data_IF_452332687897
#
_entry.id   IF_452332687897
#
_cell.length_a   1.000
_cell.length_b   1.000
_cell.length_c   1.000
_cell.angle_alpha   90.00
_cell.angle_beta   90.00
_cell.angle_gamma   90.00
#
_symmetry.space_group_name_H-M   'P 1'
#
loop_
_entity.id
_entity.type
_entity.pdbx_description
1 polymer ?
#
# COMPACT_ATOMS: atom_id res chain seq x y z
N UNK A 1 1.00 57.46 -2.11
CA UNK A 1 1.98 56.75 -3.32
C UNK A 1 2.82 55.63 -2.83
N UNK A 2 1.92 54.42 -3.05
CA UNK A 2 2.78 52.88 -2.96
C UNK A 2 3.25 52.52 -3.80
N UNK A 3 4.52 52.41 -3.88
CA UNK A 3 4.92 51.44 -4.60
C UNK A 3 5.49 49.98 -4.61
N UNK A 4 4.65 49.59 -5.76
CA UNK A 4 4.77 48.27 -5.95
C UNK A 4 6.18 47.59 -6.46
N UNK A 5 6.83 46.64 -6.22
CA UNK A 5 8.29 46.15 -6.34
C UNK A 5 7.61 45.15 -7.39
N UNK A 6 8.10 44.79 -8.79
CA UNK A 6 8.23 44.30 -9.52
C UNK A 6 8.83 42.70 -9.22
N UNK A 7 8.07 41.77 -8.89
CA UNK A 7 8.15 40.39 -9.13
C UNK A 7 9.05 39.68 -10.25
N UNK A 8 10.10 39.47 -10.17
CA UNK A 8 10.88 38.44 -10.82
C UNK A 8 10.49 37.67 -11.62
N UNK A 9 9.73 37.37 -12.37
CA UNK A 9 9.54 35.46 -13.05
C UNK A 9 10.95 35.12 -13.62
N UNK A 10 11.51 34.30 -13.04
CA UNK A 10 12.21 33.46 -13.71
C UNK A 10 11.59 32.72 -14.73
N UNK A 11 12.21 32.55 -16.16
CA UNK A 11 11.72 31.86 -17.34
C UNK A 11 12.65 30.36 -16.14
N UNK A 12 12.20 29.50 -16.28
CA UNK A 12 12.67 28.05 -16.15
C UNK A 12 12.06 27.41 -17.56
N UNK A 13 13.42 27.00 -18.09
CA UNK A 13 13.34 26.51 -19.41
C UNK A 13 12.62 24.69 -19.07
N UNK A 14 12.06 24.50 -20.17
CA UNK A 14 11.04 23.12 -19.95
C UNK A 14 11.80 21.80 -19.84
N UNK A 15 11.35 21.32 -18.43
CA UNK A 15 11.52 20.30 -18.16
C UNK A 15 10.49 19.63 -17.56
N UNK A 16 9.60 18.40 -18.53
CA UNK A 16 8.49 18.15 -18.11
C UNK A 16 8.12 18.17 -16.96
N UNK A 17 7.57 18.66 -15.93
CA UNK A 17 7.30 18.72 -14.46
C UNK A 17 6.66 17.03 -14.13
N UNK A 18 7.24 16.23 -13.32
CA UNK A 18 6.32 15.09 -13.19
C UNK A 18 5.31 15.81 -12.14
N UNK A 19 4.19 15.44 -12.68
CA UNK A 19 3.10 16.19 -11.69
C UNK A 19 3.30 15.21 -10.96
N UNK A 20 3.24 15.55 -9.24
CA UNK A 20 4.01 14.79 -8.29
C UNK A 20 2.13 13.84 -7.98
N UNK A 21 2.78 12.79 -7.44
CA UNK A 21 1.18 11.96 -7.26
C UNK A 21 1.62 11.50 -5.75
N UNK A 22 0.87 11.61 -4.62
CA UNK A 22 0.83 10.63 -3.61
C UNK A 22 -0.15 9.24 -3.35
N UNK A 23 0.69 8.42 -2.94
CA UNK A 23 0.21 7.27 -2.34
C UNK A 23 -0.87 7.36 -1.47
N UNK A 24 -1.91 6.95 -1.69
CA UNK A 24 -2.53 6.24 -0.29
C UNK A 24 -3.40 4.75 0.25
N UNK A 25 -2.88 4.67 1.08
CA UNK A 25 -3.35 3.23 1.79
C UNK A 25 -4.53 3.25 2.55
N UNK A 26 -5.05 2.40 2.89
CA UNK A 26 -6.56 2.18 3.39
C UNK A 26 -6.34 0.85 3.43
N UNK A 27 -6.00 0.24 5.23
CA UNK A 27 -5.80 -1.09 5.60
C UNK A 27 -6.78 -1.74 6.74
N UNK A 28 -7.73 -2.33 6.75
CA UNK A 28 -8.50 -3.47 7.63
C UNK A 28 -7.83 -4.68 8.10
N UNK A 29 -7.52 -4.44 9.36
CA UNK A 29 -6.89 -5.59 9.80
C UNK A 29 -7.45 -6.94 9.82
N UNK A 30 -7.06 -7.73 9.72
CA UNK A 30 -7.67 -9.13 9.40
C UNK A 30 -6.38 -9.99 10.32
N UNK A 31 -7.12 -10.99 11.02
CA UNK A 31 -6.58 -11.85 11.48
C UNK A 31 -6.99 -13.02 10.29
N UNK A 32 -6.19 -13.26 9.90
CA UNK A 32 -5.94 -15.07 8.76
C UNK A 32 -6.61 -16.21 9.46
N UNK A 33 -5.48 -16.22 11.02
CA UNK A 33 -5.45 -17.35 11.81
C UNK A 33 -6.69 -17.89 12.27
N UNK A 34 -7.98 -17.21 12.85
CA UNK A 34 -9.19 -17.43 12.97
C UNK A 34 -10.43 -17.64 12.24
N UNK A 35 -10.04 -17.98 10.91
CA UNK A 35 -10.62 -18.38 10.24
C UNK A 35 -11.17 -19.60 10.11
N UNK A 36 -12.12 -20.31 9.73
CA UNK A 36 -12.24 -21.86 9.68
C UNK A 36 -11.36 -22.35 8.74
N UNK A 37 -11.13 -21.83 7.44
CA UNK A 37 -10.28 -22.15 6.64
C UNK A 37 -9.12 -22.08 7.06
N UNK A 38 -8.58 -20.92 7.41
CA UNK A 38 -7.01 -20.83 7.99
C UNK A 38 -6.57 -21.52 9.02
N UNK A 39 -8.23 -21.93 9.92
CA UNK A 39 -7.29 -23.18 11.09
C UNK A 39 -7.10 -24.67 10.24
N UNK A 40 -7.79 -24.73 9.09
CA UNK A 40 -7.37 -25.79 8.26
C UNK A 40 -5.98 -25.32 7.44
N UNK A 41 -5.85 -24.61 6.79
CA UNK A 41 -4.19 -24.37 6.03
C UNK A 41 -3.24 -23.54 7.02
N UNK A 42 -3.58 -23.61 8.35
CA UNK A 42 -2.42 -23.82 9.75
C UNK A 42 -2.11 -25.24 9.49
N UNK A 43 -3.21 -25.80 9.56
CA UNK A 43 -2.39 -27.77 9.77
C UNK A 43 -2.03 -27.73 8.93
N UNK A 44 -2.40 -27.69 7.51
CA UNK A 44 -1.49 -28.23 6.05
C UNK A 44 -0.51 -27.22 5.78
N UNK A 45 0.64 -27.61 6.14
CA UNK A 45 1.67 -26.72 5.30
C UNK A 45 1.83 -25.54 4.46
N UNK A 46 1.37 -24.64 4.66
CA UNK A 46 0.98 -23.69 3.81
C UNK A 46 1.62 -22.56 4.55
N UNK A 47 3.14 -22.39 4.25
CA UNK A 47 4.06 -21.40 4.62
C UNK A 47 3.34 -20.45 4.35
N UNK A 48 2.15 -19.41 4.54
CA UNK A 48 1.68 -18.27 5.40
C UNK A 48 2.88 -17.60 5.40
N UNK A 49 3.25 -15.99 4.81
CA UNK A 49 3.54 -15.19 5.31
C UNK A 49 2.77 -14.92 6.10
N UNK A 50 3.63 -14.29 7.53
CA UNK A 50 2.99 -13.97 8.49
C UNK A 50 3.46 -12.74 8.72
N UNK A 51 3.42 -11.82 7.40
CA UNK A 51 3.82 -10.38 7.65
C UNK A 51 2.69 -10.12 7.18
N UNK A 52 1.41 -10.61 7.98
CA UNK A 52 -0.12 -9.69 8.06
C UNK A 52 0.14 -8.70 9.38
N UNK A 53 0.15 -7.37 8.89
CA UNK A 53 -0.47 -6.50 9.86
C UNK A 53 -1.46 -7.72 10.94
N UNK A 54 -0.83 -7.81 12.26
CA UNK A 54 -1.80 -8.46 12.97
C UNK A 54 -3.05 -7.51 13.92
N UNK A 55 -3.95 -6.53 13.04
CA UNK A 55 -4.16 -5.67 12.99
C UNK A 55 -5.94 -5.90 13.42
N UNK A 56 -6.43 -7.27 13.67
CA UNK A 56 -7.16 -7.96 14.31
C UNK A 56 -7.64 -7.97 16.10
N UNK A 57 -8.24 -6.81 16.23
CA UNK A 57 -8.36 -6.95 17.74
C UNK A 57 -9.71 -7.84 18.25
N UNK A 58 -9.22 -9.28 18.48
CA UNK A 58 -10.09 -10.45 18.46
C UNK A 58 -10.39 -10.13 19.87
N UNK A 59 -9.82 -10.01 20.49
CA UNK A 59 -9.87 -9.99 22.16
C UNK A 59 -9.34 -8.81 23.05
N UNK A 60 -9.16 -9.00 24.27
CA UNK A 60 -9.11 -7.99 25.14
C UNK A 60 -7.44 -7.73 25.10
N UNK A 61 -6.72 -9.24 24.96
CA UNK A 61 -5.44 -9.20 25.00
C UNK A 61 -4.72 -8.90 23.54
N UNK A 62 -5.64 -8.55 22.87
CA UNK A 62 -5.51 -7.93 21.12
C UNK A 62 -5.41 -6.50 21.30
N UNK A 63 -7.03 -5.94 21.87
CA UNK A 63 -6.93 -5.13 21.92
C UNK A 63 -5.76 -3.88 22.89
N UNK A 64 -5.42 -4.75 23.93
CA UNK A 64 -4.32 -3.88 25.09
C UNK A 64 -3.05 -3.89 24.12
N UNK A 65 -2.82 -5.11 22.76
CA UNK A 65 -1.46 -5.00 22.45
C UNK A 65 -1.46 -3.21 21.30
N UNK A 66 -2.74 -3.20 20.67
CA UNK A 66 -3.26 -2.14 20.44
C UNK A 66 -3.22 -0.91 20.43
N UNK A 67 -3.53 -0.61 22.21
CA UNK A 67 -3.34 0.21 22.96
C UNK A 67 -2.26 0.86 23.23
N UNK A 68 -1.48 -0.22 23.75
CA UNK A 68 0.63 0.05 23.68
C UNK A 68 0.81 0.46 22.46
N UNK A 69 0.45 -0.05 21.27
CA UNK A 69 1.06 0.36 19.65
C UNK A 69 0.84 2.02 19.59
N UNK A 70 -0.96 2.28 19.53
CA UNK A 70 -1.13 3.52 19.11
C UNK A 70 -0.78 4.49 20.10
N UNK A 71 -0.46 4.32 21.40
CA UNK A 71 -0.56 5.33 21.92
C UNK A 71 1.06 5.60 22.78
N UNK A 72 1.60 4.94 22.38
CA UNK A 72 3.53 4.40 22.32
C UNK A 72 3.50 4.35 23.88
N UNK A 73 2.90 3.56 24.77
CA UNK A 73 3.03 3.29 25.87
C UNK A 73 4.29 2.70 26.48
N UNK A 74 5.16 2.54 25.67
CA UNK A 74 6.17 2.27 26.05
C UNK A 74 7.64 2.71 25.14
N UNK A 75 7.30 4.19 25.00
CA UNK A 75 8.16 4.71 24.31
C UNK A 75 8.26 6.11 24.86
N UNK A 76 9.36 7.00 24.86
CA UNK A 76 9.21 8.40 25.27
C UNK A 76 9.16 9.34 24.45
N UNK A 77 8.37 9.17 23.17
CA UNK A 77 8.19 10.06 21.74
C UNK A 77 6.36 10.19 21.91
N UNK A 78 5.83 10.36 22.85
CA UNK A 78 4.30 10.65 23.19
C UNK A 78 3.91 12.05 22.80
N UNK A 79 4.95 12.65 22.40
CA UNK A 79 4.88 14.22 21.61
C UNK A 79 4.64 13.89 20.22
N UNK A 80 5.19 12.95 19.86
CA UNK A 80 4.59 12.60 17.80
C UNK A 80 3.48 11.99 17.70
N UNK A 81 2.31 11.63 18.74
CA UNK A 81 1.45 11.15 18.79
C UNK A 81 0.21 12.09 19.00
N UNK A 82 -1.01 12.36 18.50
CA UNK A 82 -2.26 12.70 18.47
C UNK A 82 -3.06 12.04 18.38
N UNK A 83 -4.31 12.00 19.96
CA UNK A 83 -5.30 11.12 19.48
C UNK A 83 -6.53 12.14 19.11
N UNK A 84 -6.56 12.55 18.03
CA UNK A 84 -8.49 13.04 17.32
C UNK A 84 -9.53 12.62 17.55
N UNK A 85 -9.93 11.38 18.51
CA UNK A 85 -10.90 10.78 18.76
C UNK A 85 -10.65 9.95 19.68
N UNK A 86 -11.82 9.81 20.59
CA UNK A 86 -11.36 9.25 21.91
C UNK A 86 -10.81 9.90 22.96
N UNK A 87 -9.82 8.90 24.10
CA UNK A 87 -9.21 9.13 25.13
C UNK A 87 -8.18 8.69 25.03
N UNK A 88 -6.90 9.01 25.90
CA UNK A 88 -5.57 7.98 26.05
C UNK A 88 -5.44 6.69 26.69
N UNK A 89 -7.04 5.97 26.60
CA UNK A 89 -7.48 4.80 26.83
C UNK A 89 -7.98 3.83 26.12
N UNK A 90 -7.48 3.35 24.86
CA UNK A 90 -8.00 3.00 23.61
C UNK A 90 -8.76 1.72 24.33
N UNK A 91 -8.92 1.00 25.25
CA UNK A 91 -9.48 -0.08 26.22
C UNK A 91 -10.77 0.63 26.29
N UNK A 92 -10.71 1.28 27.37
CA UNK A 92 -12.01 1.75 28.09
C UNK A 92 -12.74 2.34 26.80
N UNK A 93 -11.91 2.78 25.84
CA UNK A 93 -13.07 3.84 24.87
C UNK A 93 -13.66 2.61 24.22
N UNK A 94 -13.43 1.62 24.22
CA UNK A 94 -14.18 0.18 23.22
C UNK A 94 -14.77 -0.35 23.96
N UNK A 95 -14.14 -0.37 25.00
CA UNK A 95 -15.69 -0.94 26.63
C UNK A 95 -17.16 0.17 26.63
N UNK A 96 -16.49 1.57 26.63
CA UNK A 96 -17.39 2.56 27.17
C UNK A 96 -18.42 2.52 25.59
N UNK A 97 -18.17 2.58 24.44
CA UNK A 97 -19.18 2.19 23.25
C UNK A 97 -19.74 0.97 23.19
N UNK A 98 -19.11 -0.39 23.54
CA UNK A 98 -20.38 -1.68 23.89
C UNK A 98 -21.23 -0.95 25.12
N UNK A 99 -21.08 -0.63 26.18
CA UNK A 99 -22.20 -0.19 26.72
C UNK A 99 -23.10 0.66 26.07
N UNK A 100 -22.44 1.91 25.02
CA UNK A 100 -23.51 2.78 24.77
C UNK A 100 -24.23 2.29 23.33
N UNK A 101 -23.43 1.25 22.41
CA UNK A 101 -24.43 0.47 21.43
C UNK A 101 -25.18 -0.80 21.96
N UNK A 102 -24.53 -1.42 22.54
CA UNK A 102 -25.33 -2.85 22.88
C UNK A 102 -26.12 -3.10 24.23
N UNK A 103 -25.95 -2.10 25.03
CA UNK A 103 -26.92 -2.27 26.62
C UNK A 103 -28.32 -2.49 26.95
N UNK A 104 -28.59 -1.34 25.76
CA UNK A 104 -30.46 -1.56 25.39
C UNK A 104 -31.07 -3.02 24.95
N UNK A 105 -30.36 -3.19 23.88
CA UNK A 105 -30.37 -4.48 22.97
C UNK A 105 -29.58 -5.72 23.46
N UNK A 106 -28.84 -6.19 25.12
CA UNK A 106 -28.90 -6.78 25.29
C UNK A 106 -29.90 -7.38 26.54
N UNK A 107 -29.98 -5.84 27.27
CA UNK A 107 -31.69 -6.11 28.39
C UNK A 107 -32.75 -6.56 27.50
N UNK A 108 -33.16 -6.05 26.63
CA UNK A 108 -34.38 -6.52 25.46
C UNK A 108 -34.06 -8.35 25.32
N UNK A 109 -32.93 -8.59 25.24
CA UNK A 109 -33.08 -10.22 24.76
C UNK A 109 -32.84 -10.46 26.06
N UNK A 110 -31.83 -10.26 27.21
CA UNK A 110 -32.38 -10.69 28.38
C UNK A 110 -34.07 -11.19 28.60
N UNK A 111 -34.73 -10.19 28.94
CA UNK A 111 -36.26 -9.85 29.31
C UNK A 111 -36.94 -11.12 28.49
N UNK A 112 -36.14 -11.75 27.25
CA UNK A 112 -37.10 -12.58 26.58
C UNK A 112 -36.90 -13.94 26.81
N UNK A 113 -35.70 -14.33 27.92
CA UNK A 113 -35.09 -15.42 28.35
C UNK A 113 -35.35 -15.93 29.81
N UNK A 114 -36.19 -17.02 29.62
CA UNK A 114 -37.04 -17.53 30.82
C UNK A 114 -35.54 -18.29 31.26
N UNK A 115 -34.43 -18.93 31.20
CA UNK A 115 -33.32 -19.28 31.52
C UNK A 115 -32.36 -18.94 31.45
N UNK A 116 -31.64 -18.45 33.03
CA UNK A 116 -30.43 -18.07 33.40
C UNK A 116 -28.94 -18.08 32.56
N UNK A 117 -29.00 -19.37 32.31
CA UNK A 117 -27.86 -19.85 31.45
C UNK A 117 -27.73 -18.82 30.24
N UNK A 118 -29.00 -18.55 29.45
CA UNK A 118 -29.27 -18.08 28.33
C UNK A 118 -29.03 -16.26 27.97
N UNK A 119 -28.87 -15.63 29.53
CA UNK A 119 -28.92 -14.53 29.71
C UNK A 119 -27.62 -13.58 29.28
N UNK A 120 -27.26 -12.92 29.12
CA UNK A 120 -26.17 -12.52 28.81
C UNK A 120 -25.50 -11.15 29.66
N UNK A 121 -24.70 -11.52 30.55
CA UNK A 121 -24.55 -10.72 31.66
C UNK A 121 -23.71 -9.42 31.20
N UNK A 122 -22.24 -9.31 30.60
CA UNK A 122 -21.61 -8.47 29.49
C UNK A 122 -21.11 -8.88 28.36
N UNK A 123 -22.02 -8.00 27.16
CA UNK A 123 -21.49 -8.10 26.09
C UNK A 123 -20.50 -7.79 25.57
N UNK A 124 -19.24 -7.71 25.98
CA UNK A 124 -17.88 -6.96 25.41
C UNK A 124 -17.23 -8.18 26.44
N UNK A 125 -17.40 -9.15 27.35
CA UNK A 125 -17.25 -10.23 27.58
C UNK A 125 -17.43 -11.22 27.05
N UNK A 126 -19.03 -11.36 26.39
CA UNK A 126 -19.75 -12.58 25.44
C UNK A 126 -18.51 -12.58 24.32
N UNK A 127 -18.57 -11.24 23.38
CA UNK A 127 -17.85 -11.18 22.21
C UNK A 127 -16.33 -11.39 22.44
N UNK A 128 -15.20 -10.98 24.21
CA UNK A 128 -14.15 -11.41 24.26
C UNK A 128 -14.09 -12.81 23.93
N UNK A 129 -14.94 -13.70 24.05
CA UNK A 129 -14.99 -15.46 24.52
C UNK A 129 -14.74 -15.81 23.46
N UNK A 130 -15.61 -15.45 22.77
CA UNK A 130 -16.18 -15.62 21.01
C UNK A 130 -15.67 -16.01 19.93
N UNK A 131 -16.02 -15.79 19.11
CA UNK A 131 -14.92 -15.98 17.12
C UNK A 131 -14.95 -14.80 16.84
N UNK A 132 -15.61 -14.02 17.23
CA UNK A 132 -16.21 -12.74 16.66
C UNK A 132 -15.04 -12.17 17.17
N UNK A 133 -14.22 -10.77 16.08
CA UNK A 133 -13.65 -10.16 16.58
C UNK A 133 -14.33 -8.98 17.28
N UNK A 134 -13.19 -8.53 18.46
CA UNK A 134 -14.11 -7.64 19.70
C UNK A 134 -14.03 -6.26 19.31
N UNK A 135 -13.14 -5.74 17.91
CA UNK A 135 -13.19 -4.52 17.39
C UNK A 135 -11.89 -4.73 16.19
N UNK A 136 -12.01 -3.41 15.33
CA UNK A 136 -11.47 -3.63 13.94
C UNK A 136 -10.70 -2.36 14.05
N UNK A 137 -9.45 -2.43 13.22
CA UNK A 137 -8.54 -1.39 13.31
C UNK A 137 -8.47 -1.06 11.74
N UNK A 138 -8.49 0.30 11.38
CA UNK A 138 -8.28 0.67 10.11
C UNK A 138 -6.89 1.43 10.56
N UNK A 139 -5.53 1.59 9.11
CA UNK A 139 -4.92 2.05 8.89
C UNK A 139 -4.82 3.05 7.56
N UNK A 140 -4.88 4.45 7.99
CA UNK A 140 -5.26 5.33 6.57
C UNK A 140 -3.78 5.44 6.61
N UNK A 141 -3.04 6.13 5.60
CA UNK A 141 -2.06 7.24 5.10
C UNK A 141 -1.99 7.63 3.56
N UNK A 142 -1.17 8.46 3.38
CA UNK A 142 -1.38 9.31 2.68
C UNK A 142 -0.14 10.10 2.13
N UNK A 143 0.82 9.33 1.46
CA UNK A 143 1.97 9.72 0.70
C UNK A 143 2.92 8.23 0.88
N UNK A 144 4.28 8.75 0.54
CA UNK A 144 5.16 7.30 1.13
C UNK A 144 6.55 8.34 1.58
N UNK A 145 7.26 7.27 1.93
CA UNK A 145 8.72 7.95 2.64
C UNK A 145 8.95 9.09 2.16
N UNK A 146 9.42 8.76 0.72
CA UNK A 146 9.76 9.74 -0.74
C UNK A 146 9.13 11.20 -0.59
N UNK A 147 7.80 11.28 -0.36
CA UNK A 147 6.91 12.29 -0.10
C UNK A 147 7.13 12.84 1.26
N UNK A 148 7.40 12.30 1.96
CA UNK A 148 7.46 12.76 3.96
C UNK A 148 8.82 13.19 3.98
N UNK A 149 10.23 12.63 3.63
CA UNK A 149 11.37 12.55 4.12
C UNK A 149 12.21 13.95 4.42
N UNK A 150 11.44 14.70 3.59
CA UNK A 150 12.20 16.44 2.96
C UNK A 150 10.96 17.37 3.82
N UNK A 151 10.12 16.54 4.36
CA UNK A 151 8.90 17.54 5.08
C UNK A 151 9.22 18.19 6.44
N UNK A 152 9.38 18.89 7.08
CA UNK A 152 9.61 19.63 8.20
C UNK A 152 8.33 19.31 9.09
N UNK A 153 8.72 19.26 10.35
CA UNK A 153 7.61 18.74 11.61
C UNK A 153 6.03 19.81 11.62
N UNK A 154 6.30 20.99 11.19
CA UNK A 154 4.87 21.82 11.11
C UNK A 154 4.42 21.48 9.65
N UNK A 155 4.64 20.98 8.42
CA UNK A 155 4.04 20.33 7.43
C UNK A 155 3.15 19.22 7.51
N UNK A 156 4.47 18.40 8.10
CA UNK A 156 3.69 16.75 8.79
C UNK A 156 2.43 17.07 9.44
N UNK A 157 2.11 18.21 10.66
CA UNK A 157 1.45 18.28 11.47
C UNK A 157 0.11 18.93 10.78
N UNK A 158 0.36 19.46 9.49
CA UNK A 158 -0.97 19.59 8.34
C UNK A 158 -2.05 18.39 8.55
N UNK A 159 -1.41 17.54 8.31
CA UNK A 159 -2.01 16.08 8.26
C UNK A 159 -3.06 15.78 9.32
N UNK A 160 -2.84 16.39 10.62
CA UNK A 160 -4.12 16.45 11.81
C UNK A 160 -5.32 16.86 11.08
N UNK A 161 -5.59 18.26 10.25
CA UNK A 161 -6.97 18.67 9.87
C UNK A 161 -7.37 17.50 8.77
N UNK A 162 -6.53 17.23 7.90
CA UNK A 162 -6.46 16.09 6.81
C UNK A 162 -7.17 14.74 7.69
N UNK A 163 -7.22 14.35 8.61
CA UNK A 163 -6.80 12.99 9.10
C UNK A 163 -8.43 13.31 9.74
N UNK A 164 -8.71 14.37 10.29
CA UNK A 164 -9.57 14.65 11.43
C UNK A 164 -11.00 14.50 10.44
N UNK A 165 -10.94 15.76 8.92
CA UNK A 165 -12.28 15.25 7.94
C UNK A 165 -12.22 13.90 7.81
N UNK A 166 -11.22 13.14 7.46
CA UNK A 166 -11.29 11.47 7.06
C UNK A 166 -12.07 10.79 7.74
N UNK A 167 -11.56 10.72 9.41
CA UNK A 167 -12.63 10.11 10.27
C UNK A 167 -13.92 10.84 10.18
N UNK A 168 -14.44 11.72 9.95
CA UNK A 168 -15.35 12.71 10.11
C UNK A 168 -16.03 12.06 8.48
N UNK A 169 -15.38 11.75 7.17
CA UNK A 169 -15.79 10.83 6.23
C UNK A 169 -16.17 9.34 6.28
N UNK A 170 -15.18 9.13 7.06
CA UNK A 170 -15.69 7.73 7.55
C UNK A 170 -17.13 7.43 8.04
N UNK A 171 -17.21 8.28 9.10
CA UNK A 171 -18.78 8.37 9.76
C UNK A 171 -19.73 8.24 8.82
N UNK A 172 -19.40 8.86 7.71
CA UNK A 172 -20.76 9.38 7.00
C UNK A 172 -20.85 7.96 5.95
N UNK A 173 -19.66 8.24 5.61
CA UNK A 173 -19.47 6.28 4.36
C UNK A 173 -20.02 5.01 5.22
N UNK A 174 -19.98 5.34 6.40
CA UNK A 174 -20.03 3.80 7.18
C UNK A 174 -20.14 4.16 8.51
N UNK A 175 -21.61 4.38 8.97
CA UNK A 175 -22.79 4.89 10.15
C UNK A 175 -22.27 3.60 11.03
N UNK A 176 -22.49 2.66 10.46
CA UNK A 176 -22.42 1.60 11.32
C UNK A 176 -21.32 1.21 11.55
N UNK A 177 -20.12 1.46 11.32
CA UNK A 177 -18.76 1.62 11.64
C UNK A 177 -18.21 2.40 13.04
N UNK A 178 -19.01 2.10 14.35
CA UNK A 178 -18.17 3.19 15.42
C UNK A 178 -17.23 3.32 15.81
N UNK A 179 -16.19 4.27 15.66
CA UNK A 179 -15.10 5.08 15.96
C UNK A 179 -15.01 5.13 17.22
N UNK A 180 -14.03 4.05 18.09
CA UNK A 180 -13.92 4.43 19.29
C UNK A 180 -12.66 5.35 19.73
N UNK A 181 -11.55 5.07 18.97
CA UNK A 181 -10.79 5.75 18.56
C UNK A 181 -10.02 6.25 17.28
N UNK A 182 -9.33 7.06 17.37
CA UNK A 182 -8.13 7.96 16.16
C UNK A 182 -7.24 8.15 16.38
N UNK A 183 -6.26 7.62 16.18
CA UNK A 183 -4.47 8.08 17.04
C UNK A 183 -3.68 8.44 15.73
N UNK A 184 -3.29 9.91 15.46
CA UNK A 184 -2.12 9.68 14.23
C UNK A 184 -0.85 9.56 14.91
N UNK A 185 0.30 9.22 14.21
CA UNK A 185 1.29 8.42 14.41
C UNK A 185 2.46 9.90 13.18
N UNK A 186 3.20 10.67 13.77
CA UNK A 186 4.08 11.35 12.89
C UNK A 186 5.79 10.84 13.39
N UNK A 187 5.95 10.13 14.45
CA UNK A 187 7.11 9.25 14.90
C UNK A 187 7.68 8.33 13.84
N UNK A 188 6.98 7.71 12.56
CA UNK A 188 7.76 7.34 11.84
C UNK A 188 8.01 7.87 10.68
N UNK A 189 8.32 7.17 9.50
CA UNK A 189 8.92 7.88 8.14
C UNK A 189 7.54 8.33 7.43
N UNK A 190 6.22 8.54 8.03
CA UNK A 190 5.13 8.65 6.83
C UNK A 190 3.88 9.26 7.98
N UNK A 191 3.04 10.42 8.08
CA UNK A 191 2.56 10.90 9.09
C UNK A 191 1.13 9.67 8.60
N UNK A 192 0.58 8.27 9.70
CA UNK A 192 -0.38 7.70 9.38
C UNK A 192 -1.42 7.58 10.83
N UNK A 193 -2.82 7.33 10.24
CA UNK A 193 -3.98 7.21 11.43
C UNK A 193 -3.92 6.14 11.57
N UNK A 194 -4.36 5.80 13.01
CA UNK A 194 -5.03 4.24 13.00
C UNK A 194 -6.13 5.11 13.93
N UNK A 195 -7.71 4.29 13.24
CA UNK A 195 -8.43 4.16 13.57
C UNK A 195 -9.23 3.18 14.22
N UNK A 196 -9.31 2.63 15.43
CA UNK A 196 -10.24 1.83 16.20
C UNK A 196 -11.80 1.74 16.27
N UNK A 197 -12.42 1.04 15.91
CA UNK A 197 -13.72 0.84 15.85
C UNK A 197 -14.45 -0.69 16.25
N UNK A 198 -16.06 -0.43 16.33
CA UNK A 198 -16.54 -1.40 16.56
C UNK A 198 -18.13 -1.58 15.28
N UNK A 199 -17.80 -2.86 14.71
CA UNK A 199 -18.77 -2.76 12.91
C UNK A 199 -20.34 -3.68 13.67
N UNK A 200 -21.73 -2.91 13.45
CA UNK A 200 -22.34 -2.70 14.07
C UNK A 200 -23.46 -3.71 13.02
N UNK A 201 -24.10 -4.16 13.55
CA UNK A 201 -25.20 -4.87 12.59
C UNK A 201 -26.54 -4.63 13.74
N UNK A 202 -27.54 -4.37 12.65
CA UNK A 202 -28.74 -4.18 13.59
C UNK A 202 -29.92 -5.31 12.80
N UNK A 203 -31.03 -5.28 13.20
CA UNK A 203 -31.99 -6.13 12.87
C UNK A 203 -31.99 -7.72 12.96
N UNK A 204 -31.08 -8.18 13.31
CA UNK A 204 -30.65 -9.48 13.72
C UNK A 204 -32.27 -10.60 13.84
N UNK A 205 -31.91 -11.00 13.41
CA UNK A 205 -33.33 -12.31 13.27
C UNK A 205 -32.94 -13.23 14.57
N UNK A 206 -31.59 -13.50 15.28
CA UNK A 206 -31.10 -14.54 16.02
C UNK A 206 -30.08 -13.65 17.17
N UNK A 207 -30.28 -14.47 18.27
CA UNK A 207 -29.52 -13.14 19.72
C UNK A 207 -30.60 -11.60 19.38
N UNK A 208 -29.28 -11.32 20.07
CA UNK A 208 -29.67 -9.61 20.27
C UNK A 208 -30.33 -9.36 18.73
N UNK A 209 -30.98 -8.02 18.95
CA UNK A 209 -31.44 -7.20 17.50
C UNK A 209 -30.23 -6.34 17.20
N UNK A 210 -29.21 -5.89 17.92
CA UNK A 210 -28.47 -5.57 17.74
C UNK A 210 -26.85 -5.92 17.99
N UNK A 211 -26.30 -6.48 17.09
CA UNK A 211 -24.77 -7.14 17.38
C UNK A 211 -23.05 -6.71 16.93
N UNK A 212 -22.51 -7.45 16.87
CA UNK A 212 -21.12 -6.75 16.37
C UNK A 212 -21.23 -7.85 15.03
N UNK A 213 -20.48 -7.19 13.82
CA UNK A 213 -20.91 -8.19 12.71
C UNK A 213 -19.66 -7.82 11.75
N UNK A 214 -18.61 -7.81 12.05
CA UNK A 214 -17.61 -7.60 10.59
C UNK A 214 -17.59 -8.28 9.56
N UNK A 215 -18.03 -9.02 9.24
CA UNK A 215 -17.87 -9.77 8.02
C UNK A 215 -19.33 -9.41 7.32
N UNK A 216 -20.14 -9.41 8.06
CA UNK A 216 -21.21 -8.31 7.32
C UNK A 216 -21.18 -7.00 6.75
N UNK A 217 -20.17 -6.31 7.59
CA UNK A 217 -20.25 -4.94 6.68
C UNK A 217 -19.18 -4.72 6.17
N UNK A 218 -17.32 -6.00 6.60
CA UNK A 218 -16.59 -6.14 5.45
C UNK A 218 -16.58 -6.69 4.33
N UNK A 219 -17.34 -6.92 3.58
CA UNK A 219 -17.58 -7.27 2.66
C UNK A 219 -16.63 -7.02 1.61
N UNK A 220 -16.20 -8.10 0.56
CA UNK A 220 -14.90 -7.53 -0.30
C UNK A 220 -15.73 -6.62 -1.46
N UNK A 221 -16.93 -6.20 -1.46
CA UNK A 221 -17.60 -5.22 -2.68
C UNK A 221 -17.77 -4.07 -1.48
N UNK A 222 -17.49 -3.92 -0.51
CA UNK A 222 -17.95 -3.06 0.74
C UNK A 222 -16.83 -2.22 0.64
N UNK A 223 -15.72 -3.04 1.43
CA UNK A 223 -14.11 -2.42 1.64
C UNK A 223 -13.94 -1.99 -0.13
N UNK A 224 -13.98 -2.10 -1.49
CA UNK A 224 -13.67 -2.01 -2.14
C UNK A 224 -14.42 -0.40 -2.41
N UNK A 225 -15.69 0.01 -2.38
CA UNK A 225 -16.38 1.18 -2.52
C UNK A 225 -16.21 2.37 -1.45
N UNK A 226 -15.64 1.29 -0.13
CA UNK A 226 -15.20 2.32 0.78
C UNK A 226 -14.14 2.91 0.66
N UNK A 227 -12.85 1.99 0.55
CA UNK A 227 -11.62 2.51 -0.20
C UNK A 227 -11.50 3.34 -1.08
N UNK A 228 -12.46 3.15 -2.25
CA UNK A 228 -12.73 4.38 -3.28
C UNK A 228 -12.94 5.91 -2.92
N UNK A 229 -14.23 5.69 -1.71
CA UNK A 229 -14.82 7.09 -1.35
C UNK A 229 -13.86 7.80 -0.69
N UNK A 230 -13.06 7.08 0.46
CA UNK A 230 -12.15 7.77 1.43
C UNK A 230 -11.14 7.75 0.55
N UNK A 231 -10.54 7.45 -0.32
CA UNK A 231 -9.30 7.70 -1.01
C UNK A 231 -9.56 9.10 -2.37
N UNK A 232 -10.98 9.58 -2.45
CA UNK A 232 -10.98 10.45 -3.47
C UNK A 232 -11.37 11.66 -2.10
N UNK A 233 -12.05 11.73 -0.87
CA UNK A 233 -12.16 12.96 -0.21
C UNK A 233 -10.65 12.97 0.36
N UNK A 234 -9.94 11.80 1.16
CA UNK A 234 -8.59 12.21 1.25
C UNK A 234 -7.27 12.98 0.14
N UNK A 235 -7.36 13.36 -0.63
CA UNK A 235 -7.15 14.33 -1.76
C UNK A 235 -7.63 14.78 -1.34
N UNK A 236 -8.84 15.15 -1.28
CA UNK A 236 -9.55 16.43 -1.61
C UNK A 236 -9.31 17.26 -0.47
N UNK A 237 -9.15 16.75 0.54
CA UNK A 237 -8.71 17.39 2.18
C UNK A 237 -7.29 17.66 1.73
N UNK A 238 -6.63 16.91 1.82
CA UNK A 238 -5.34 17.42 1.85
C UNK A 238 -4.83 18.54 0.79
N UNK A 239 -5.53 18.47 -0.40
CA UNK A 239 -5.17 19.64 -1.51
C UNK A 239 -5.79 20.98 -1.38
N UNK A 240 -7.19 20.57 -0.33
CA UNK A 240 -7.58 21.76 0.71
C UNK A 240 -6.58 22.85 1.51
N UNK A 241 -6.09 21.68 2.84
CA UNK A 241 -4.82 22.22 3.68
C UNK A 241 -3.51 22.93 3.19
N UNK A 242 -3.62 21.86 2.31
CA UNK A 242 -1.85 22.31 2.02
C UNK A 242 -2.13 23.61 0.60
N UNK A 243 -2.99 23.79 0.14
CA UNK A 243 -3.27 24.75 -1.19
C UNK A 243 -2.48 24.45 -1.92
N UNK A 244 -2.68 22.93 -2.67
CA UNK A 244 -2.05 22.22 -3.86
C UNK A 244 -3.21 21.82 -4.29
N UNK A 245 -2.61 21.11 -5.64
CA UNK A 245 -3.71 20.45 -6.71
C UNK A 245 -2.50 19.23 -6.71
N UNK A 246 -2.61 18.04 -6.10
CA UNK A 246 -1.97 16.91 -6.01
C UNK A 246 -2.91 15.84 -6.67
N UNK A 247 -2.58 14.89 -7.26
CA UNK A 247 -3.07 14.06 -7.67
C UNK A 247 -2.35 12.39 -7.00
N UNK A 248 -3.51 11.51 -6.77
CA UNK A 248 -3.27 10.15 -6.62
C UNK A 248 -2.35 9.77 -7.51
N UNK A 249 -1.15 8.35 -6.93
CA UNK A 249 -1.07 7.74 -8.12
C UNK A 249 -2.07 6.35 -8.24
N UNK A 250 -1.76 6.45 -9.50
CA UNK A 250 -3.17 5.37 -9.79
C UNK A 250 -3.09 3.74 -8.95
N UNK A 251 -4.38 3.53 -8.60
CA UNK A 251 -4.72 1.86 -8.47
C UNK A 251 -3.66 0.97 -8.63
N UNK A 252 -2.45 0.33 -7.85
CA UNK A 252 -1.92 -0.99 -8.34
C UNK A 252 -2.72 -1.95 -8.07
N UNK A 253 -2.96 -3.20 -9.59
CA UNK A 253 -3.73 -4.43 -9.21
C UNK A 253 -2.48 -5.08 -8.27
N UNK A 254 -3.30 -5.87 -7.38
CA UNK A 254 -2.50 -7.15 -6.90
C UNK A 254 -2.57 -6.55 -5.05
N UNK A 255 -2.33 -7.35 -3.91
CA UNK A 255 -2.39 -6.95 -2.85
C UNK A 255 -0.69 -6.47 -2.42
N UNK A 256 -1.18 -5.70 -1.67
CA UNK A 256 0.76 -4.94 -1.60
C UNK A 256 1.02 -5.41 -0.54
N UNK A 257 2.07 -6.59 -0.25
CA UNK A 257 2.55 -6.67 1.23
C UNK A 257 3.36 -6.18 2.21
N UNK A 258 3.04 -6.19 3.09
CA UNK A 258 3.40 -5.12 4.17
C UNK A 258 4.78 -5.40 4.21
N UNK A 259 5.99 -4.80 4.01
CA UNK A 259 7.29 -5.04 4.24
C UNK A 259 7.69 -4.68 5.96
N UNK A 260 7.99 -5.67 6.24
CA UNK A 260 9.04 -5.27 7.58
C UNK A 260 9.75 -4.24 7.65
N UNK A 261 10.08 -3.42 8.55
CA UNK A 261 10.68 -2.48 8.73
C UNK A 261 12.44 -2.44 8.50
N UNK A 262 12.63 -3.67 9.12
CA UNK A 262 13.98 -3.97 8.65
C UNK A 262 14.63 -4.58 7.54
N UNK A 263 13.62 -4.53 6.42
CA UNK A 263 13.75 -5.42 4.65
C UNK A 263 13.56 -4.00 4.22
N UNK A 264 12.76 -2.88 4.43
CA UNK A 264 12.61 -1.85 3.95
C UNK A 264 14.03 -1.31 3.15
N UNK A 265 15.29 -1.43 3.82
CA UNK A 265 16.50 -0.79 2.89
C UNK A 265 16.44 -1.58 1.56
N UNK A 266 16.69 -3.11 2.33
CA UNK A 266 16.64 -4.09 0.55
C UNK A 266 15.80 -3.87 0.12
N UNK A 267 14.17 -3.33 0.14
CA UNK A 267 13.22 -3.23 -0.68
C UNK A 267 13.56 -1.87 -1.41
N UNK A 268 13.78 -0.67 -1.23
CA UNK A 268 14.55 0.10 -1.40
C UNK A 268 15.12 0.18 -2.51
N UNK A 269 16.10 -0.74 -2.13
CA UNK A 269 17.86 -0.76 -2.86
C UNK A 269 17.16 -1.91 -3.98
N UNK A 270 16.51 -3.04 -4.42
CA UNK A 270 15.81 -3.24 -5.36
C UNK A 270 14.72 -2.58 -6.29
N UNK A 271 14.31 -2.30 -5.62
CA UNK A 271 13.16 -1.19 -6.26
C UNK A 271 13.87 -0.06 -6.80
N UNK A 272 15.00 0.37 -6.50
CA UNK A 272 16.02 1.14 -7.53
C UNK A 272 16.26 0.82 -8.62
N UNK A 273 16.97 -0.27 -8.25
CA UNK A 273 17.71 -1.37 -9.35
C UNK A 273 16.92 -2.12 -10.29
N UNK A 274 15.28 -2.23 -10.42
CA UNK A 274 14.40 -2.47 -10.87
C UNK A 274 14.17 -1.12 -12.07
N UNK A 275 13.97 -0.03 -11.21
CA UNK A 275 13.97 1.63 -11.77
C UNK A 275 14.69 1.65 -13.49
N UNK A 276 16.16 1.38 -12.14
CA UNK A 276 17.27 1.36 -13.77
C UNK A 276 17.37 0.43 -14.92
N UNK A 277 16.83 -0.69 -14.27
CA UNK A 277 16.59 -1.40 -15.45
C UNK A 277 15.90 -1.45 -16.10
N UNK A 278 14.88 -0.99 -16.02
CA UNK A 278 13.17 -0.74 -16.85
C UNK A 278 13.70 0.14 -18.05
N UNK A 279 14.23 1.64 -17.33
CA UNK A 279 15.29 2.50 -18.36
C UNK A 279 15.94 2.06 -19.19
N UNK A 280 16.92 1.02 -18.76
CA UNK A 280 18.13 0.26 -19.81
C UNK A 280 17.01 0.07 -20.78
N UNK A 281 15.91 -1.25 -20.57
CA UNK A 281 15.72 -2.25 -21.29
C UNK A 281 14.44 -0.93 -22.03
N UNK A 282 13.73 0.34 -21.94
CA UNK A 282 13.23 1.10 -22.87
C UNK A 282 13.70 1.66 -23.83
N UNK A 283 15.02 2.00 -22.97
CA UNK A 283 15.89 2.53 -23.93
C UNK A 283 16.48 1.35 -25.55
N UNK A 284 16.59 0.36 -24.75
CA UNK A 284 17.14 -0.83 -25.96
C UNK A 284 15.82 -1.04 -26.89
N UNK A 285 14.55 -0.86 -26.44
CA UNK A 285 13.43 -1.17 -27.17
C UNK A 285 13.55 0.14 -28.13
N UNK A 286 13.60 1.48 -27.92
CA UNK A 286 13.85 2.48 -29.13
C UNK A 286 14.44 2.29 -29.86
N UNK A 287 15.80 2.05 -29.65
CA UNK A 287 17.02 1.50 -30.63
C UNK A 287 16.82 0.50 -31.53
N UNK A 288 15.85 -0.57 -30.59
CA UNK A 288 15.73 -1.69 -31.74
C UNK A 288 14.87 -1.36 -32.89
N UNK A 289 13.62 -0.72 -32.54
CA UNK A 289 12.56 0.23 -32.83
C UNK A 289 13.78 0.53 -34.24
N UNK A 290 13.75 1.36 -33.96
CA UNK A 290 14.98 2.37 -35.01
C UNK A 290 15.26 1.81 -35.86
N UNK A 291 16.36 0.56 -35.16
CA UNK A 291 16.91 -0.33 -35.94
C UNK A 291 16.02 -0.80 -36.85
N UNK A 292 15.17 -1.53 -36.74
CA UNK A 292 14.26 -1.74 -37.47
C UNK A 292 14.05 -0.90 -39.18
N UNK A 293 13.36 -0.17 -38.26
CA UNK A 293 13.14 1.18 -39.66
C UNK A 293 14.25 1.68 -40.26
N UNK A 294 15.57 1.99 -40.23
CA UNK A 294 16.53 1.93 -41.08
C UNK A 294 17.14 0.73 -41.65
N UNK A 295 16.69 -1.13 -41.18
CA UNK A 295 16.92 -1.98 -42.02
C UNK A 295 16.12 -1.69 -43.25
N UNK A 296 14.74 -1.14 -43.27
CA UNK A 296 14.23 -0.78 -44.36
C UNK A 296 14.43 -0.61 -45.13
N UNK A 297 14.60 1.00 -45.00
CA UNK A 297 15.84 2.42 -45.79
C UNK A 297 16.81 1.67 -46.24
N UNK A 298 17.46 0.55 -46.23
CA UNK A 298 19.04 0.33 -46.31
C UNK A 298 18.43 -0.65 -47.38
N UNK A 299 17.54 -1.86 -46.91
CA UNK A 299 16.83 -2.44 -48.07
C UNK A 299 16.42 -2.00 -49.38
N UNK A 300 15.37 -0.88 -48.87
CA UNK A 300 15.45 0.03 -50.01
C UNK A 300 16.32 0.44 -51.30
N UNK A 301 17.36 0.71 -50.89
CA UNK A 301 18.35 1.49 -51.04
C UNK A 301 19.31 0.86 -52.33
N UNK A 302 19.69 -0.91 -51.57
CA UNK A 302 20.31 -2.25 -51.78
C UNK A 302 19.40 -2.38 -52.95
N UNK A 303 18.06 -2.48 -52.96
CA UNK A 303 17.35 -3.06 -53.86
C UNK A 303 17.01 -2.21 -55.40
N UNK A 304 17.27 -0.87 -55.57
CA UNK A 304 17.16 0.61 -56.40
C UNK A 304 18.88 0.50 -56.74
N UNK A 305 19.64 0.08 -56.90
CA UNK A 305 21.05 0.01 -57.29
C UNK A 305 20.97 -0.25 -58.65
N UNK A 306 21.33 0.44 -59.13
CA UNK A 306 21.89 0.84 -60.93
C UNK A 306 23.39 0.17 -61.41
N UNK A 307 23.35 -0.96 -62.48
CA UNK A 307 24.86 -0.87 -63.29
C UNK A 307 25.05 0.34 -63.77
N UNK A 308 26.45 0.49 -63.39
CA UNK A 308 27.25 1.87 -64.18
C UNK A 308 27.29 1.17 -65.39
N UNK A 309 27.23 2.94 -66.12
CA UNK A 309 26.86 2.85 -67.39
C UNK A 309 28.41 2.02 -68.09
N UNK A 310 29.61 2.81 -67.79
CA UNK A 310 30.83 2.15 -68.42
C UNK A 310 31.50 1.11 -68.04
N UNK A 311 31.06 0.15 -66.79
CA UNK A 311 31.12 -0.61 -66.00
C UNK A 311 30.05 -1.46 -65.45
N UNK A 312 29.31 -2.77 -65.72
CA UNK A 312 28.14 -3.28 -65.29
C UNK A 312 28.85 -4.20 -63.95
N UNK A 313 29.57 -4.44 -63.90
CA UNK A 313 29.95 -4.99 -62.67
C UNK A 313 30.05 -4.35 -61.42
N UNK A 314 29.72 -2.88 -61.79
CA UNK A 314 29.59 -1.64 -60.32
C UNK A 314 28.74 -1.34 -60.50
N UNK A 315 27.73 -1.27 -59.31
CA UNK A 315 26.47 -0.14 -58.92
C UNK A 315 26.72 1.31 -58.80
N UNK A 316 25.56 1.91 -58.94
CA UNK A 316 26.09 3.39 -58.50
C UNK A 316 25.37 3.59 -57.98
N UNK A 317 25.66 4.37 -56.86
CA UNK A 317 24.89 4.33 -55.35
C UNK A 317 24.95 6.15 -55.10
N UNK A 318 23.90 6.51 -54.73
CA UNK A 318 24.22 8.15 -54.32
C UNK A 318 24.79 8.25 -53.31
N UNK A 319 25.95 9.68 -52.91
CA UNK A 319 26.41 9.80 -51.84
C UNK A 319 25.17 10.09 -50.14
N UNK A 320 24.41 10.61 -50.93
CA UNK A 320 23.03 10.82 -49.67
C UNK A 320 22.76 9.21 -49.57
N UNK A 321 22.87 8.26 -50.22
CA UNK A 321 22.75 6.92 -49.84
C UNK A 321 23.51 6.09 -49.67
N UNK A 322 25.08 6.51 -49.36
CA UNK A 322 26.66 6.36 -48.65
C UNK A 322 25.92 6.32 -47.47
N UNK A 323 25.72 8.14 -47.36
CA UNK A 323 25.74 8.15 -45.77
C UNK A 323 24.52 7.91 -44.94
N UNK A 324 23.29 7.33 -45.20
CA UNK A 324 22.45 6.24 -44.75
C UNK A 324 22.97 5.34 -44.16
N UNK A 325 23.65 4.42 -45.19
CA UNK A 325 24.37 3.49 -45.06
C UNK A 325 25.97 3.20 -43.71
N UNK A 326 26.35 4.51 -43.63
CA UNK A 326 27.09 4.89 -42.72
C UNK A 326 26.36 5.06 -41.51
N UNK A 327 25.35 5.88 -41.60
CA UNK A 327 24.54 6.03 -40.49
C UNK A 327 24.01 4.67 -39.83
N UNK A 328 23.28 4.08 -40.71
CA UNK A 328 22.80 2.37 -40.05
C UNK A 328 23.99 1.57 -39.86
N UNK A 329 25.19 1.75 -39.95
CA UNK A 329 26.36 1.07 -39.44
C UNK A 329 26.67 1.56 -38.05
N UNK A 330 26.44 2.93 -38.05
CA UNK A 330 26.63 2.99 -36.46
C UNK A 330 25.41 2.91 -35.24
N UNK A 331 24.29 2.89 -36.36
CA UNK A 331 23.27 2.25 -35.33
C UNK A 331 23.05 1.09 -34.74
N UNK A 332 23.28 0.03 -35.87
CA UNK A 332 23.84 -1.57 -35.35
C UNK A 332 24.50 -1.29 -34.13
N UNK A 333 26.02 -1.14 -34.34
CA UNK A 333 26.98 -1.15 -33.05
C UNK A 333 26.28 -0.17 -31.99
N UNK A 334 25.86 0.56 -31.85
CA UNK A 334 25.16 1.18 -30.78
C UNK A 334 24.00 0.12 -30.36
N UNK A 335 23.07 -0.02 -30.82
CA UNK A 335 21.92 -1.17 -30.67
C UNK A 335 22.91 -2.75 -30.02
N UNK A 336 24.34 -3.12 -30.45
CA UNK A 336 24.39 -4.29 -30.76
C UNK A 336 25.52 -4.16 -28.61
N UNK A 337 25.68 -2.57 -28.57
CA UNK A 337 26.45 -2.48 -26.94
C UNK A 337 24.84 -2.28 -26.11
N UNK A 338 24.02 -1.90 -26.35
CA UNK A 338 22.98 -1.99 -25.61
C UNK A 338 22.19 -3.67 -25.43
N UNK A 339 22.18 -4.04 -26.39
CA UNK A 339 21.04 -5.59 -26.02
C UNK A 339 22.40 -6.33 -25.15
N UNK A 340 23.44 -6.43 -25.62
CA UNK A 340 24.70 -6.95 -24.54
C UNK A 340 24.62 -6.58 -23.56
N UNK A 341 24.58 -5.51 -23.03
CA UNK A 341 24.05 -4.69 -21.24
C UNK A 341 22.45 -5.39 -20.58
N UNK A 342 21.59 -5.72 -21.78
CA UNK A 342 20.51 -6.18 -21.22
C UNK A 342 20.49 -7.63 -21.03
N UNK A 343 21.59 -8.69 -21.53
CA UNK A 343 21.38 -10.27 -21.72
C UNK A 343 22.18 -9.74 -20.13
N UNK A 344 23.14 -9.26 -20.17
CA UNK A 344 23.96 -9.36 -18.61
C UNK A 344 23.05 -8.94 -17.49
N UNK A 345 22.12 -7.96 -17.65
CA UNK A 345 21.30 -8.13 -17.15
C UNK A 345 19.54 -9.30 -16.32
N UNK A 346 19.49 -9.70 -18.10
CA UNK A 346 18.58 -11.12 -17.62
C UNK A 346 19.32 -12.25 -17.01
N UNK A 347 20.68 -12.32 -17.18
CA UNK A 347 21.77 -13.20 -16.47
C UNK A 347 21.64 -13.17 -14.65
N UNK A 348 21.92 -11.54 -14.21
CA UNK A 348 21.39 -10.82 -13.15
C UNK A 348 20.02 -11.06 -12.49
N UNK A 349 19.16 -10.98 -12.87
CA UNK A 349 17.89 -11.41 -12.76
C UNK A 349 17.67 -12.66 -12.54
N UNK A 350 17.97 -13.79 -13.17
CA UNK A 350 18.29 -15.18 -12.88
C UNK A 350 18.95 -15.71 -11.54
N UNK A 351 20.10 -15.48 -11.64
CA UNK A 351 20.72 -15.27 -10.44
C UNK A 351 20.17 -14.60 -9.01
N UNK A 352 19.40 -13.66 -9.14
CA UNK A 352 18.60 -13.19 -8.07
C UNK A 352 17.39 -13.90 -7.91
N UNK A 353 17.02 -14.65 -8.60
CA UNK A 353 15.40 -15.59 -8.68
C UNK A 353 16.19 -17.04 -8.14
N UNK A 354 16.85 -17.13 -8.54
CA UNK A 354 17.74 -18.26 -7.72
C UNK A 354 18.68 -18.04 -6.33
N UNK A 355 18.97 -16.91 -6.14
CA UNK A 355 19.13 -16.45 -4.68
C UNK A 355 17.78 -16.65 -4.31
N UNK A 356 16.77 -15.99 -4.27
CA UNK A 356 15.84 -15.50 -3.75
C UNK A 356 14.99 -16.69 -3.24
N UNK A 357 15.27 -18.35 -3.96
CA UNK A 357 14.49 -19.32 -3.94
C UNK A 357 15.28 -20.16 -3.09
N UNK A 358 16.51 -19.61 -2.87
CA UNK A 358 17.51 -20.59 -2.14
C UNK A 358 17.27 -20.05 -0.60
N UNK A 359 16.95 -18.47 -0.33
CA UNK A 359 16.70 -17.72 1.01
C UNK A 359 15.22 -18.89 1.21
N UNK A 360 14.38 -18.49 0.45
CA UNK A 360 12.87 -19.29 0.94
C UNK A 360 12.93 -21.12 1.34
N UNK A 361 14.03 -21.17 0.76
CA UNK A 361 13.75 -23.04 1.48
C UNK A 361 15.01 -23.08 2.50
N UNK A 362 15.82 -22.07 2.62
CA UNK A 362 16.25 -22.05 3.97
C UNK A 362 15.54 -21.71 5.58
N UNK A 363 14.63 -20.80 5.00
CA UNK A 363 13.58 -19.86 6.04
C UNK A 363 12.28 -21.16 6.73
N UNK A 364 12.22 -21.84 5.43
CA UNK A 364 11.45 -23.16 5.44
C UNK A 364 11.92 -24.06 6.37
N UNK A 365 13.66 -24.17 6.67
CA UNK A 365 14.02 -25.79 6.51
C UNK A 365 13.98 -25.09 8.37
N UNK A 366 14.41 -23.76 8.58
CA UNK A 366 14.38 -22.87 9.93
C UNK A 366 13.46 -23.01 10.62
N UNK A 367 12.23 -22.45 9.84
CA UNK A 367 11.10 -22.54 10.69
C UNK A 367 10.54 -24.40 10.86
N UNK A 368 10.90 -25.03 10.67
CA UNK A 368 10.62 -26.47 10.28
C UNK A 368 11.34 -27.07 11.94
N UNK A 369 12.87 -26.34 12.17
CA UNK A 369 13.45 -26.59 13.40
C UNK A 369 12.81 -26.20 14.58
N UNK A 370 12.27 -24.32 14.29
CA UNK A 370 11.47 -24.30 15.44
C UNK A 370 10.41 -24.81 15.67
N UNK A 371 9.76 -25.30 14.88
CA UNK A 371 8.79 -26.33 15.04
C UNK A 371 9.06 -27.26 16.25
N UNK A 372 10.08 -27.90 16.00
CA UNK A 372 10.67 -29.16 16.32
C UNK A 372 10.77 -28.92 18.06
N UNK A 373 11.62 -27.59 18.07
CA UNK A 373 12.18 -27.54 19.11
C UNK A 373 11.27 -26.70 20.16
N UNK A 374 10.29 -26.21 19.61
CA UNK A 374 8.88 -25.60 20.50
C UNK A 374 7.97 -26.91 20.75
N UNK A 375 8.18 -28.38 20.53
CA UNK A 375 7.41 -29.71 20.36
C UNK A 375 7.95 -30.06 22.06
N UNK A 376 9.28 -30.09 21.98
CA UNK A 376 10.59 -30.85 22.99
C UNK A 376 10.47 -29.64 24.21
N UNK A 377 9.78 -28.52 24.30
CA UNK A 377 9.71 -27.66 25.47
C UNK A 377 8.06 -27.31 26.07
#
# INVERSE_FOLDING_TARGET
MTSQSPMLRRNFKGGAFMEQQLAYSFHLGSDKNKSKSAKKVAKGNVSGSTSLSNNAIQNANSLSKVNKHNLRDYDNEKDLIRVIRGTNDIVNDVKDLYLEEFEEARIEYNNKQTRNDRKIGNYFMKINESQNDLACEIIVELGDMDFWKDKDKEHRLKMIDVYNEQVNDLIKILPTFKIANATIHFDETSPHMHIVGVPIIENCTRGMKKQVGKSQLFTKESLTKIQDKMRTACIKSFNKFYGMDIKLKEKQKGRNQDINVKDMSNYTNIKKQLAEKKKKLDKANIQTNKLDNTTKDINQILDNLKPAKFNKNNMVISNEDVEKIKNFTKDVKDTTKTVRSVNDLNVAIRDFEHSAFEIEKENRSLKYQIEEKDKEI
#
